data_IF_004330594581
#
_entry.id   IF_004330594581
#
_cell.length_a   1.000
_cell.length_b   1.000
_cell.length_c   1.000
_cell.angle_alpha   90.00
_cell.angle_beta   90.00
_cell.angle_gamma   90.00
#
_symmetry.space_group_name_H-M   'P 1'
#
loop_
_entity.id
_entity.type
_entity.pdbx_description
1 polymer ?
#
# COMPACT_ATOMS: atom_id res chain seq x y z
N UNK A 1 -25.59 8.67 0.00
CA UNK A 1 -26.02 8.05 1.17
C UNK A 1 -24.50 7.22 1.04
N UNK A 2 -23.87 7.59 2.35
CA UNK A 2 -22.85 7.05 2.77
C UNK A 2 -22.63 5.20 3.06
N UNK A 3 -22.11 4.71 1.84
CA UNK A 3 -22.25 3.26 2.24
C UNK A 3 -21.53 2.86 3.81
N UNK A 4 -21.82 2.38 4.53
CA UNK A 4 -22.04 2.13 5.75
C UNK A 4 -20.91 0.72 5.89
N UNK A 5 -19.40 0.92 5.67
CA UNK A 5 -18.68 -0.47 5.67
C UNK A 5 -17.30 0.47 4.97
N UNK A 6 -16.42 -0.95 5.38
CA UNK A 6 -14.85 -0.39 5.09
C UNK A 6 -14.88 -0.49 3.71
N UNK A 7 -14.08 0.22 2.45
CA UNK A 7 -13.93 0.39 1.20
C UNK A 7 -12.79 0.09 0.56
N UNK A 8 -11.81 0.00 1.94
CA UNK A 8 -10.17 -0.44 1.64
C UNK A 8 -9.83 -0.40 2.48
N UNK A 9 -8.38 -1.37 2.60
CA UNK A 9 -7.82 -1.63 3.73
C UNK A 9 -6.41 -0.57 3.11
N UNK A 10 -5.70 0.20 4.49
CA UNK A 10 -4.99 0.76 4.42
C UNK A 10 -3.44 0.66 5.23
N UNK A 11 -2.51 0.09 4.46
CA UNK A 11 -1.19 -0.26 4.72
C UNK A 11 -0.36 0.74 4.38
N UNK A 12 0.91 0.40 5.59
CA UNK A 12 2.09 1.53 4.91
C UNK A 12 3.56 0.61 5.41
N UNK A 13 4.73 1.12 4.79
CA UNK A 13 5.76 0.19 5.70
C UNK A 13 6.22 1.19 6.50
N UNK A 14 6.01 2.46 6.93
CA UNK A 14 6.19 3.54 7.98
C UNK A 14 7.57 3.93 7.64
N UNK A 15 7.78 5.03 7.84
CA UNK A 15 9.33 5.21 7.96
C UNK A 15 10.31 4.17 9.08
N UNK A 16 11.35 3.57 8.82
CA UNK A 16 11.76 3.01 9.52
C UNK A 16 12.36 3.76 10.23
N UNK A 17 12.16 4.15 11.61
CA UNK A 17 13.37 5.46 12.27
C UNK A 17 14.61 4.49 12.77
N UNK A 18 15.27 5.07 12.37
CA UNK A 18 16.74 4.85 12.25
C UNK A 18 16.91 3.74 13.37
N UNK A 19 17.50 2.44 12.66
CA UNK A 19 18.15 1.58 13.78
C UNK A 19 17.03 0.17 13.63
N UNK A 20 15.83 0.42 13.23
CA UNK A 20 14.43 -0.57 14.05
C UNK A 20 14.61 -1.47 13.37
N UNK A 21 14.47 -1.88 11.78
CA UNK A 21 14.52 -3.18 10.77
C UNK A 21 14.92 -2.83 9.21
N UNK A 22 15.50 -3.90 8.80
CA UNK A 22 15.41 -3.61 7.24
C UNK A 22 14.66 -3.73 6.06
N UNK A 23 14.65 -3.08 5.26
CA UNK A 23 13.03 -3.45 4.35
C UNK A 23 12.87 -4.82 4.00
N UNK A 24 13.83 -5.80 4.10
CA UNK A 24 13.06 -6.96 3.79
C UNK A 24 12.25 -7.70 5.07
N UNK A 25 12.63 -6.80 6.21
CA UNK A 25 11.84 -7.93 7.14
C UNK A 25 10.77 -7.55 7.13
N UNK A 26 10.36 -6.29 7.00
CA UNK A 26 8.81 -5.61 6.59
C UNK A 26 8.28 -6.48 5.25
N UNK A 27 8.75 -6.62 4.87
CA UNK A 27 7.76 -7.64 3.59
C UNK A 27 8.26 -9.32 3.74
N UNK A 28 8.72 -9.80 4.79
CA UNK A 28 8.61 -11.18 5.52
C UNK A 28 7.59 -11.18 6.53
N UNK A 29 7.01 -9.91 7.08
CA UNK A 29 5.97 -9.31 8.35
C UNK A 29 4.52 -9.75 7.82
N UNK A 30 4.95 -9.21 6.37
CA UNK A 30 3.76 -8.45 5.44
C UNK A 30 3.08 -10.04 4.81
N UNK A 31 4.32 -10.65 4.27
CA UNK A 31 4.14 -12.04 3.61
C UNK A 31 3.37 -13.43 4.77
N UNK A 32 4.15 -12.92 5.84
CA UNK A 32 3.75 -14.04 7.26
C UNK A 32 2.45 -13.78 7.33
N UNK A 33 2.24 -12.30 7.29
CA UNK A 33 0.55 -12.07 7.80
C UNK A 33 -0.37 -12.68 6.79
N UNK A 34 -0.11 -12.42 5.90
CA UNK A 34 -1.30 -12.64 4.33
C UNK A 34 -1.13 -14.59 4.71
N UNK A 35 -0.04 -14.78 4.51
CA UNK A 35 -0.01 -16.47 4.58
C UNK A 35 -1.04 -17.19 5.99
N UNK A 36 -0.96 -16.30 6.96
CA UNK A 36 -1.39 -16.60 8.57
C UNK A 36 -2.91 -16.46 7.51
N UNK A 37 -3.48 -15.27 7.62
CA UNK A 37 -5.22 -15.28 7.03
C UNK A 37 -5.56 -16.30 6.20
N UNK A 38 -4.62 -16.77 5.12
CA UNK A 38 -5.01 -18.16 4.72
C UNK A 38 -5.16 -19.45 5.30
N UNK A 39 -4.52 -19.34 6.09
CA UNK A 39 -3.91 -20.74 6.97
C UNK A 39 -5.44 -20.60 8.21
N UNK A 40 -6.08 -19.36 8.69
CA UNK A 40 -6.79 -19.18 9.17
C UNK A 40 -8.01 -19.43 8.54
N UNK A 41 -8.09 -19.01 7.61
CA UNK A 41 -9.71 -19.06 7.18
C UNK A 41 -9.48 -20.55 6.52
N UNK A 42 -8.41 -21.42 6.52
CA UNK A 42 -8.73 -23.19 6.35
C UNK A 42 -8.55 -23.40 7.50
N UNK A 43 -8.16 -23.11 8.52
CA UNK A 43 -8.05 -24.01 10.37
C UNK A 43 -8.91 -23.30 11.22
N UNK A 44 -10.16 -22.76 10.70
CA UNK A 44 -10.62 -21.73 11.78
C UNK A 44 -11.37 -22.48 13.13
N UNK A 45 -11.58 -23.39 13.11
CA UNK A 45 -11.91 -24.34 14.19
C UNK A 45 -10.83 -24.70 14.73
N UNK A 46 -9.96 -25.37 14.43
CA UNK A 46 -8.63 -25.58 14.65
C UNK A 46 -7.81 -24.42 15.77
N UNK A 47 -8.17 -23.67 15.25
CA UNK A 47 -7.27 -22.21 15.48
C UNK A 47 -8.38 -21.68 16.94
N UNK A 48 -9.23 -21.63 16.90
CA UNK A 48 -10.60 -21.73 17.93
C UNK A 48 -10.75 -22.40 18.91
N UNK A 49 -9.99 -23.84 18.74
CA UNK A 49 -10.03 -24.62 19.82
C UNK A 49 -8.34 -24.46 20.27
N UNK A 50 -7.62 -23.54 20.04
CA UNK A 50 -6.62 -23.25 20.42
C UNK A 50 -5.53 -24.32 20.12
N UNK A 51 -5.67 -25.80 18.67
CA UNK A 51 -4.86 -26.41 18.46
C UNK A 51 -4.00 -26.71 17.07
N UNK A 52 -3.94 -24.71 17.02
CA UNK A 52 -2.86 -24.26 15.80
C UNK A 52 -2.23 -23.77 16.40
N UNK A 53 -0.41 -23.74 15.75
CA UNK A 53 0.32 -22.28 16.21
C UNK A 53 -0.11 -21.00 16.60
N UNK A 54 0.21 -19.93 17.29
CA UNK A 54 -0.21 -18.91 17.73
C UNK A 54 0.25 -18.14 15.82
N UNK A 55 -0.81 -16.98 15.73
CA UNK A 55 -0.29 -16.43 14.74
C UNK A 55 0.41 -14.98 14.86
N UNK A 56 0.73 -14.15 13.34
CA UNK A 56 1.24 -13.48 13.92
C UNK A 56 0.14 -11.91 14.55
N UNK A 57 -0.80 -11.92 14.24
CA UNK A 57 -1.80 -11.16 15.09
C UNK A 57 -3.00 -11.73 15.32
N UNK A 58 -3.77 -10.59 16.31
CA UNK A 58 -5.08 -11.35 16.87
C UNK A 58 -6.07 -11.61 15.53
N UNK A 59 -7.20 -12.24 16.05
CA UNK A 59 -7.95 -13.29 15.67
C UNK A 59 -8.62 -11.57 14.53
N UNK A 60 -9.45 -10.56 15.48
CA UNK A 60 -9.73 -9.32 14.97
C UNK A 60 -9.20 -9.00 13.83
N UNK A 61 -8.10 -9.39 13.95
CA UNK A 61 -7.09 -8.37 12.43
C UNK A 61 -6.80 -9.17 11.14
N UNK A 62 -6.73 -10.88 11.85
CA UNK A 62 -7.03 -11.80 10.59
C UNK A 62 -8.55 -11.69 10.06
N UNK A 63 -9.33 -11.77 10.89
CA UNK A 63 -10.76 -11.48 10.46
C UNK A 63 -10.97 -10.13 9.57
N UNK A 64 -10.16 -8.98 9.73
CA UNK A 64 -10.19 -7.90 9.31
C UNK A 64 -9.72 -7.71 7.79
N UNK A 65 -8.72 -8.42 7.85
CA UNK A 65 -7.67 -9.00 6.07
C UNK A 65 -8.63 -9.96 5.14
N UNK A 66 -9.35 -10.78 6.01
CA UNK A 66 -10.11 -11.56 4.83
C UNK A 66 -10.45 -11.23 3.79
N UNK A 67 -11.50 -9.98 3.72
CA UNK A 67 -12.36 -9.78 2.56
C UNK A 67 -10.83 -8.87 1.03
N UNK A 68 -9.75 -8.57 2.11
CA UNK A 68 -8.37 -8.03 1.20
C UNK A 68 -7.88 -9.53 0.38
N UNK A 69 -7.47 -10.80 1.15
CA UNK A 69 -7.21 -11.65 0.73
C UNK A 69 -8.02 -12.53 -0.30
N UNK A 70 -9.15 -12.58 -0.31
CA UNK A 70 -10.23 -13.05 -0.84
C UNK A 70 -10.27 -12.04 -2.19
N UNK A 71 -9.50 -10.63 -2.51
CA UNK A 71 -10.09 -9.50 -3.42
C UNK A 71 -11.18 -8.96 -3.72
N UNK A 72 -11.80 -8.94 -2.29
CA UNK A 72 -13.04 -8.50 -2.25
C UNK A 72 -13.04 -7.54 -2.13
N UNK A 73 -11.87 -6.75 -0.85
CA UNK A 73 -11.61 -5.15 -0.91
C UNK A 73 -10.14 -4.81 -1.23
N UNK A 74 -10.15 -3.63 -1.46
CA UNK A 74 -8.35 -3.23 -2.17
C UNK A 74 -7.83 -3.08 -0.99
N UNK A 75 -5.96 -3.19 -1.27
CA UNK A 75 -5.18 -2.83 -0.14
C UNK A 75 -4.76 -1.26 -1.00
N UNK A 76 -4.34 -0.82 -0.26
CA UNK A 76 -3.96 0.32 -0.11
C UNK A 76 -2.97 0.88 0.48
N UNK A 77 -1.87 0.88 0.25
CA UNK A 77 -0.19 0.48 0.28
C UNK A 77 0.28 1.95 0.09
N UNK A 78 1.23 2.50 0.86
CA UNK A 78 2.09 3.21 0.92
C UNK A 78 3.54 3.16 1.01
N UNK A 79 4.35 3.40 -0.07
CA UNK A 79 5.42 3.57 -0.30
C UNK A 79 5.94 4.42 -1.27
N UNK A 80 7.35 4.69 -1.07
CA UNK A 80 7.69 5.80 -1.57
C UNK A 80 8.94 5.34 -2.53
N UNK A 81 9.78 4.06 -2.16
CA UNK A 81 10.47 3.68 -2.85
C UNK A 81 10.86 2.85 -4.21
N UNK A 82 11.15 3.13 -5.55
CA UNK A 82 11.34 2.10 -6.82
C UNK A 82 10.90 0.99 -6.46
N UNK A 83 12.41 0.48 -5.90
CA UNK A 83 12.93 -0.83 -4.79
C UNK A 83 10.93 -1.57 -4.27
N UNK A 84 10.74 -0.77 -3.77
CA UNK A 84 9.27 -0.91 -2.37
C UNK A 84 7.93 -0.91 -3.61
N UNK A 85 7.88 -0.32 -4.87
CA UNK A 85 6.71 -0.47 -5.42
C UNK A 85 7.12 -1.38 -6.23
N UNK A 86 8.28 -1.92 -6.68
CA UNK A 86 8.29 -3.55 -7.34
C UNK A 86 7.73 -4.48 -6.43
N UNK A 87 8.17 -4.41 -5.42
CA UNK A 87 8.24 -5.65 -4.21
C UNK A 87 6.91 -5.69 -4.08
N UNK A 88 6.07 -4.11 -3.97
CA UNK A 88 4.79 -4.79 -3.72
C UNK A 88 3.68 -4.88 -4.65
N UNK A 89 4.49 -4.83 -6.15
CA UNK A 89 3.66 -5.15 -7.29
C UNK A 89 3.91 -6.76 -7.32
N UNK A 90 4.86 -6.92 -6.18
CA UNK A 90 5.17 -8.73 -6.75
C UNK A 90 4.16 -9.56 -6.20
N UNK A 91 4.26 -8.67 -4.28
CA UNK A 91 3.55 -9.21 -3.36
C UNK A 91 1.85 -9.08 -4.15
N UNK A 92 1.58 -8.41 -4.82
CA UNK A 92 0.23 -7.97 -4.59
C UNK A 92 0.07 -9.40 -5.90
N UNK A 93 0.88 -9.48 -6.74
CA UNK A 93 0.58 -11.10 -7.83
C UNK A 93 0.73 -11.96 -7.43
N UNK A 94 1.45 -11.83 -6.13
CA UNK A 94 2.24 -13.26 -5.66
C UNK A 94 0.61 -13.84 -5.03
N UNK A 95 -0.11 -12.76 -4.55
CA UNK A 95 -1.29 -13.34 -3.34
C UNK A 95 -2.75 -12.87 -4.31
N UNK A 96 -2.70 -12.21 -5.09
CA UNK A 96 -3.72 -12.40 -6.39
C UNK A 96 -4.81 -11.07 -5.40
N UNK A 97 -3.88 -9.90 -5.24
CA UNK A 97 -4.83 -9.03 -4.68
C UNK A 97 -5.22 -8.02 -5.10
N UNK A 98 -5.99 -7.17 -4.86
CA UNK A 98 -6.68 -5.88 -5.73
C UNK A 98 -5.19 -4.43 -5.22
N UNK A 99 -4.07 -3.81 -5.18
CA UNK A 99 -3.75 -3.19 -4.77
C UNK A 99 -3.74 -2.19 -5.51
N UNK A 100 -3.41 -0.86 -4.81
CA UNK A 100 -3.34 0.37 -4.89
C UNK A 100 -2.28 0.87 -4.45
N UNK A 101 -1.07 1.91 -5.00
CA UNK A 101 -0.26 2.56 -4.46
C UNK A 101 -0.59 3.84 -3.93
N UNK A 102 -0.02 4.40 -2.65
CA UNK A 102 -0.19 5.97 -2.34
C UNK A 102 1.19 6.24 -2.18
N UNK A 103 1.30 7.61 -2.25
CA UNK A 103 2.56 8.06 -1.97
C UNK A 103 3.02 8.21 -3.29
N UNK A 104 3.69 6.85 -4.14
CA UNK A 104 4.74 6.69 -4.98
C UNK A 104 6.08 7.55 -5.02
N UNK A 105 7.05 7.96 -4.30
CA UNK A 105 7.60 9.17 -4.92
C UNK A 105 8.97 9.39 -5.96
N UNK A 106 9.10 7.91 -5.71
CA UNK A 106 9.83 7.63 -7.24
C UNK A 106 9.41 6.80 -8.16
N UNK A 107 7.79 6.72 -7.97
CA UNK A 107 7.25 5.96 -8.94
C UNK A 107 7.80 6.22 -10.69
N UNK A 108 7.77 7.75 -11.11
CA UNK A 108 7.98 7.83 -12.29
C UNK A 108 9.09 6.70 -12.82
N UNK A 109 10.53 6.20 -12.15
CA UNK A 109 11.51 5.55 -12.19
C UNK A 109 11.03 3.66 -12.87
N UNK A 110 9.79 3.57 -12.40
CA UNK A 110 9.00 2.32 -12.56
C UNK A 110 7.80 2.59 -13.10
N UNK A 111 7.34 3.17 -13.64
CA UNK A 111 6.20 3.89 -14.39
C UNK A 111 5.46 2.83 -15.21
N UNK A 112 6.74 2.29 -15.99
CA UNK A 112 6.06 1.48 -17.22
C UNK A 112 5.57 -0.20 -16.18
N UNK A 113 6.32 -0.66 -15.39
CA UNK A 113 5.76 -1.63 -14.27
C UNK A 113 4.65 -1.39 -13.63
N UNK A 114 4.36 -0.39 -13.90
CA UNK A 114 3.12 0.04 -12.55
C UNK A 114 2.01 0.05 -13.31
N UNK A 115 2.02 0.76 -15.03
CA UNK A 115 1.20 0.71 -15.93
C UNK A 115 1.12 -0.90 -16.30
N UNK A 116 1.84 -1.76 -16.77
CA UNK A 116 2.10 -3.14 -16.99
C UNK A 116 1.10 -4.27 -15.90
N UNK A 117 1.44 -3.80 -14.47
CA UNK A 117 0.62 -4.26 -13.61
C UNK A 117 -1.25 -3.63 -13.27
N UNK A 118 -1.39 -2.69 -14.03
CA UNK A 118 -2.62 -2.01 -13.90
C UNK A 118 -2.64 -1.56 -12.73
N UNK A 119 -2.03 -1.12 -11.83
CA UNK A 119 -2.11 -1.05 -10.82
C UNK A 119 -2.77 1.00 -10.61
N UNK A 120 -3.33 1.13 -10.05
CA UNK A 120 -3.88 2.61 -10.09
C UNK A 120 -3.12 2.76 -8.50
N UNK A 121 -2.38 4.46 -8.92
CA UNK A 121 -1.66 5.19 -8.01
C UNK A 121 -2.36 6.27 -7.32
N UNK A 122 -2.30 6.79 -6.46
CA UNK A 122 -2.73 7.91 -5.15
C UNK A 122 -1.48 8.97 -5.14
N UNK A 123 -0.96 9.98 -5.58
CA UNK A 123 -0.53 10.94 -5.92
C UNK A 123 -0.57 12.30 -4.57
N UNK A 124 0.20 12.73 -3.96
CA UNK A 124 0.06 14.50 -3.47
C UNK A 124 0.40 15.87 -4.45
N UNK A 125 -0.26 16.57 -4.40
CA UNK A 125 -0.13 17.85 -4.94
C UNK A 125 1.04 18.20 -4.86
N UNK A 126 1.86 18.69 -5.64
CA UNK A 126 2.94 19.75 -5.25
C UNK A 126 3.98 18.39 -4.06
N UNK A 127 4.08 17.68 -4.50
CA UNK A 127 5.70 17.02 -3.54
C UNK A 127 6.29 16.93 -3.68
N UNK A 128 7.43 18.06 -3.77
CA UNK A 128 8.46 17.99 -4.93
C UNK A 128 9.95 18.31 -4.00
N UNK A 129 9.58 18.70 -2.52
CA UNK A 129 10.62 18.85 -1.44
C UNK A 129 10.67 17.32 -0.89
N UNK A 130 11.62 16.46 -0.54
CA UNK A 130 12.05 15.18 0.27
C UNK A 130 11.96 15.79 1.39
N UNK A 131 10.75 15.12 2.17
CA UNK A 131 10.84 15.20 3.57
C UNK A 131 11.37 13.81 4.78
N UNK A 132 12.06 13.10 3.75
CA UNK A 132 13.06 11.67 4.48
C UNK A 132 14.03 10.92 3.02
N UNK A 133 14.26 10.05 3.57
CA UNK A 133 15.59 9.45 2.52
C UNK A 133 14.60 8.45 1.59
N UNK A 134 13.50 8.13 1.81
CA UNK A 134 12.27 7.38 1.44
C UNK A 134 12.06 7.92 -0.01
N UNK A 135 11.92 9.51 0.10
CA UNK A 135 11.39 10.67 -0.62
C UNK A 135 12.17 11.36 -1.70
N UNK A 136 13.84 11.05 -1.71
CA UNK A 136 14.33 11.17 -1.88
C UNK A 136 14.29 11.73 -3.46
N UNK A 137 14.15 10.41 -4.59
CA UNK A 137 13.58 10.77 -5.90
C UNK A 137 12.46 11.55 -6.03
N UNK A 138 11.93 12.10 -5.44
CA UNK A 138 10.45 13.06 -5.60
C UNK A 138 10.71 14.00 -6.62
N UNK A 139 10.08 14.41 -6.99
CA UNK A 139 9.80 15.55 -8.42
C UNK A 139 8.86 15.57 -9.00
N UNK A 140 8.40 16.82 -9.04
CA UNK A 140 7.08 17.72 -9.86
C UNK A 140 6.40 17.16 -10.74
N UNK A 141 7.22 16.30 -11.35
CA UNK A 141 6.32 15.43 -12.76
C UNK A 141 5.92 14.05 -12.68
N UNK A 142 6.51 14.07 -11.21
CA UNK A 142 6.11 12.44 -11.22
C UNK A 142 4.74 11.70 -11.86
N UNK A 143 3.66 13.29 -11.57
CA UNK A 143 2.35 12.30 -11.45
C UNK A 143 1.97 12.30 -13.18
N UNK A 144 2.50 13.15 -13.90
CA UNK A 144 2.57 13.36 -15.21
C UNK A 144 3.12 12.37 -16.04
N UNK A 145 4.57 12.01 -15.87
CA UNK A 145 4.90 10.82 -16.07
C UNK A 145 4.41 9.63 -16.08
N UNK A 146 3.84 9.38 -14.72
CA UNK A 146 3.07 8.28 -14.49
C UNK A 146 1.95 8.46 -15.23
N UNK A 147 0.97 9.43 -15.75
CA UNK A 147 -0.15 9.49 -16.52
C UNK A 147 0.46 9.27 -18.03
N UNK A 148 1.90 9.59 -18.05
CA UNK A 148 2.46 9.32 -19.79
C UNK A 148 2.78 7.75 -20.00
N UNK A 149 2.96 6.94 -18.79
CA UNK A 149 3.06 5.79 -19.06
C UNK A 149 2.00 4.65 -19.00
N UNK A 150 0.80 5.46 -18.89
CA UNK A 150 -0.44 4.81 -18.74
C UNK A 150 -0.74 4.42 -17.65
N UNK A 151 -0.05 4.64 -16.37
CA UNK A 151 -0.70 4.50 -15.15
C UNK A 151 -2.29 5.43 -14.66
N UNK A 152 -2.89 4.95 -14.12
CA UNK A 152 -4.22 5.54 -13.52
C UNK A 152 -3.84 6.16 -12.23
N UNK A 153 -3.65 7.70 -12.55
CA UNK A 153 -2.79 8.36 -11.52
C UNK A 153 -4.68 9.60 -10.75
N UNK A 154 -4.90 8.70 -9.65
CA UNK A 154 -5.78 9.96 -8.84
C UNK A 154 -4.76 10.70 -7.60
N UNK A 155 -5.21 11.83 -7.98
CA UNK A 155 -4.90 13.38 -7.40
C UNK A 155 -5.21 13.86 -6.03
N UNK A 156 -4.49 13.09 -4.48
CA UNK A 156 -5.31 13.04 -3.52
C UNK A 156 -4.57 14.40 -2.16
N UNK A 157 -5.72 15.14 -1.79
CA UNK A 157 -4.82 15.67 -0.27
C UNK A 157 -4.05 14.85 0.59
N UNK A 158 -3.00 15.61 0.95
CA UNK A 158 -2.12 14.43 1.45
C UNK A 158 -1.77 14.74 3.05
N UNK A 159 -2.83 14.78 3.99
CA UNK A 159 -2.78 15.61 5.40
C UNK A 159 -4.23 15.14 5.95
N UNK A 160 -3.86 15.21 7.35
CA UNK A 160 -5.03 15.88 8.69
C UNK A 160 -4.95 17.35 8.82
N UNK A 161 -4.08 17.74 8.21
CA UNK A 161 -4.21 19.42 8.76
C UNK A 161 -5.36 20.09 7.29
N UNK A 162 -6.00 21.15 8.04
CA UNK A 162 -6.53 21.66 6.93
C UNK A 162 -6.16 22.54 6.16
N UNK A 163 -4.65 22.86 6.29
CA UNK A 163 -3.33 23.91 5.02
C UNK A 163 -3.25 22.87 3.86
N UNK A 164 -3.06 20.91 4.19
CA UNK A 164 -3.22 20.51 3.00
C UNK A 164 -4.22 20.31 1.95
N UNK A 165 -5.29 20.36 2.43
CA UNK A 165 -6.64 20.19 1.33
C UNK A 165 -6.61 21.37 0.69
N UNK A 166 -5.67 22.06 0.61
CA UNK A 166 -5.34 23.18 -0.75
C UNK A 166 -4.54 22.65 -1.84
N UNK A 167 -3.79 21.69 -1.69
CA UNK A 167 -2.93 20.68 -2.55
C UNK A 167 -3.86 20.75 -3.68
N UNK A 168 -5.04 20.38 -3.65
CA UNK A 168 -5.69 20.09 -4.41
C UNK A 168 -6.74 21.29 -5.55
N UNK A 169 -6.91 22.38 -5.09
CA UNK A 169 -7.02 23.41 -5.86
C UNK A 169 -5.72 24.08 -6.67
N UNK A 170 -5.13 23.62 -6.48
CA UNK A 170 -3.41 23.85 -7.53
C UNK A 170 -3.17 23.40 -8.14
N UNK A 171 -3.93 22.14 -8.47
CA UNK A 171 -3.82 21.61 -9.86
C UNK A 171 -4.68 22.09 -10.72
N UNK A 172 -3.99 22.95 -11.80
CA UNK A 172 -4.48 23.26 -12.95
C UNK A 172 -3.78 22.39 -14.32
#
# INVERSE_FOLDING_TARGET
MLRKGSIAMVGGFGNPTAGTSARAEYWAKWRRLFDDVKAYQLRRAAYESGSTREFATSQANLEALIPVVAGQMPLILDVDRASDILAALDFAKAYGIKLWLASVSEGWMVAKEIAAAKVPVMVGAMNDIPTDFASLGQRRENAALLKAAGVTVVIVGTGTSGAESFNVRNIR
#
